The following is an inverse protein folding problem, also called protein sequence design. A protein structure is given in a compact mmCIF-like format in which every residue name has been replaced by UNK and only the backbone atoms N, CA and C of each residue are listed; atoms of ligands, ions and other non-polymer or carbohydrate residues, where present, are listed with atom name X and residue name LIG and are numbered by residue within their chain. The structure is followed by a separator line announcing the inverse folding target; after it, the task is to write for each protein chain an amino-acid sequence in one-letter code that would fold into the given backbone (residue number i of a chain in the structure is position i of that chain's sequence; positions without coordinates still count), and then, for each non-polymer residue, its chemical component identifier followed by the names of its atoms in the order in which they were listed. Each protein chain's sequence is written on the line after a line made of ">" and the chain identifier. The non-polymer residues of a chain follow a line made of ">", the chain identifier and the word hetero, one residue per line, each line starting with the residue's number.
data_IF_190906481430
#
_entry.id   IF_190906481430
#
_cell.length_a   1.000
_cell.length_b   1.000
_cell.length_c   1.000
_cell.angle_alpha   90.00
_cell.angle_beta   90.00
_cell.angle_gamma   90.00
#
_symmetry.space_group_name_H-M   'P 1'
#
loop_
_entity.id
_entity.type
_entity.pdbx_description
1 polymer ?
#
# COMPACT_ATOMS: atom_id res chain seq x y z
N UNK A 1 -0.70 -12.65 -0.92
CA UNK A 1 -1.92 -13.09 -1.65
C UNK A 1 -2.02 -11.98 -3.22
N UNK A 2 -0.77 -11.46 -3.28
CA UNK A 2 -0.72 -10.68 -4.33
C UNK A 2 -0.33 -11.30 -5.58
N UNK A 3 0.35 -12.16 -5.53
CA UNK A 3 1.03 -13.14 -6.86
C UNK A 3 -0.45 -13.50 -7.86
N UNK A 4 -1.10 -13.77 -6.84
CA UNK A 4 -2.81 -14.43 -7.36
C UNK A 4 -3.69 -13.46 -7.19
N UNK A 5 -3.62 -12.37 -6.18
CA UNK A 5 -4.79 -10.91 -6.29
C UNK A 5 -4.45 -9.95 -6.89
N UNK A 6 -3.35 -9.40 -7.29
CA UNK A 6 -2.96 -8.17 -8.50
C UNK A 6 -4.29 -8.74 -9.79
N UNK A 7 -3.60 -9.98 -10.37
CA UNK A 7 -4.32 -10.29 -11.45
C UNK A 7 -6.10 -10.41 -12.19
N UNK A 8 -6.39 -11.17 -10.65
CA UNK A 8 -7.67 -11.13 -10.48
C UNK A 8 -9.05 -9.43 -10.28
N UNK A 9 -7.76 -8.29 -9.67
CA UNK A 9 -8.45 -7.68 -9.53
C UNK A 9 -9.16 -6.72 -10.71
N UNK A 10 -10.76 -6.88 -10.40
CA UNK A 10 -11.56 -6.22 -11.41
C UNK A 10 -11.81 -4.48 -11.27
N UNK A 11 -11.71 -4.06 -9.95
CA UNK A 11 -11.95 -2.44 -9.57
C UNK A 11 -10.67 -1.48 -10.22
N UNK A 12 -11.37 -0.24 -10.10
CA UNK A 12 -10.70 0.87 -10.59
C UNK A 12 -10.04 1.13 -9.75
N UNK A 13 -9.89 0.94 -8.50
CA UNK A 13 -8.54 0.91 -7.59
C UNK A 13 -8.16 -0.08 -7.25
N UNK A 14 -7.03 -0.47 -6.78
CA UNK A 14 -6.53 -1.45 -5.62
C UNK A 14 -6.03 -1.22 -4.50
N UNK A 15 -6.20 -1.53 -3.60
CA UNK A 15 -5.52 -1.16 -2.12
C UNK A 15 -5.43 -2.68 -1.67
N UNK A 16 -4.04 -2.48 -0.80
CA UNK A 16 -3.41 -3.78 -0.25
C UNK A 16 -3.93 -3.71 1.32
N UNK A 17 -4.46 -5.01 1.70
CA UNK A 17 -4.61 -4.75 3.70
C UNK A 17 -4.25 -6.45 3.89
N UNK A 18 -3.50 -6.78 5.05
CA UNK A 18 -2.89 -7.64 5.41
C UNK A 18 -4.19 -7.96 6.26
N UNK A 19 -4.18 -9.57 6.70
CA UNK A 19 -5.19 -10.01 7.71
C UNK A 19 -5.36 -9.57 9.15
N UNK A 20 -4.05 -9.06 9.45
CA UNK A 20 -4.00 -8.55 10.42
C UNK A 20 -4.37 -7.17 11.10
N UNK A 21 -4.75 -6.22 9.68
CA UNK A 21 -4.82 -4.91 9.56
C UNK A 21 -6.40 -4.93 9.30
N UNK A 22 -6.98 -3.58 9.77
CA UNK A 22 -8.30 -3.18 9.57
C UNK A 22 -8.58 -1.39 8.33
N UNK A 23 -9.27 -1.60 7.96
CA UNK A 23 -9.45 -0.17 7.19
C UNK A 23 -10.55 0.45 8.37
N UNK A 24 -10.67 1.84 8.85
CA UNK A 24 -11.85 2.75 9.58
C UNK A 24 -12.69 2.86 8.29
N UNK A 25 -13.91 2.68 8.58
CA UNK A 25 -14.99 2.53 8.03
C UNK A 25 -15.34 3.27 6.63
N UNK A 26 -14.84 4.52 6.84
CA UNK A 26 -14.43 5.75 5.95
C UNK A 26 -13.53 5.70 5.20
N UNK A 27 -12.25 4.66 4.98
CA UNK A 27 -11.35 4.94 4.39
C UNK A 27 -11.30 5.01 2.99
N UNK A 28 -12.62 3.97 2.31
CA UNK A 28 -12.18 3.62 1.02
C UNK A 28 -13.04 5.02 0.30
N UNK A 29 -14.05 5.41 0.61
CA UNK A 29 -14.27 6.61 0.32
C UNK A 29 -13.44 7.55 0.37
N UNK A 30 -12.98 8.45 1.34
CA UNK A 30 -12.14 9.39 1.23
C UNK A 30 -11.03 8.80 0.40
N UNK A 31 -10.32 8.03 0.53
CA UNK A 31 -9.38 7.78 -0.69
C UNK A 31 -9.64 8.18 -2.06
N UNK A 32 -10.67 7.52 -2.56
CA UNK A 32 -11.29 7.52 -3.80
C UNK A 32 -11.44 8.84 -4.15
N UNK A 33 -11.93 9.89 -2.94
CA UNK A 33 -12.82 11.42 -3.27
C UNK A 33 -11.17 12.09 -3.05
N UNK A 34 -9.97 11.73 -2.62
CA UNK A 34 -8.78 12.20 -2.64
C UNK A 34 -8.27 11.65 -4.24
N UNK A 35 -8.60 10.28 -4.67
CA UNK A 35 -8.13 10.62 -6.11
C UNK A 35 -8.63 10.88 -7.30
N UNK A 36 -9.89 11.34 -7.29
CA UNK A 36 -10.44 12.15 -8.25
C UNK A 36 -10.73 13.47 -8.03
N UNK A 37 -10.36 13.98 -7.06
CA UNK A 37 -10.23 15.81 -6.55
C UNK A 37 -8.82 16.35 -7.11
N UNK A 38 -8.34 15.20 -6.64
CA UNK A 38 -6.21 15.51 -7.01
C UNK A 38 -6.18 15.03 -8.49
N UNK A 39 -6.61 14.40 -9.32
CA UNK A 39 -6.38 13.48 -10.23
C UNK A 39 -5.01 12.08 -10.08
N UNK A 40 -4.90 11.98 -8.74
CA UNK A 40 -4.13 11.84 -8.60
C UNK A 40 -3.94 9.75 -8.90
N UNK A 41 -3.22 9.14 -9.50
CA UNK A 41 -3.31 7.89 -9.74
C UNK A 41 -2.89 6.75 -8.76
N UNK A 42 -1.74 7.00 -7.90
CA UNK A 42 -1.04 6.73 -6.84
C UNK A 42 -1.36 7.41 -5.36
N UNK A 43 -1.57 6.48 -4.74
CA UNK A 43 -1.58 7.49 -2.96
C UNK A 43 -1.19 6.83 -2.04
N UNK A 44 -0.23 7.24 -1.16
CA UNK A 44 -0.24 6.99 -0.32
C UNK A 44 -1.02 7.34 1.20
N UNK A 45 -1.13 6.56 2.12
CA UNK A 45 -2.19 7.09 3.12
C UNK A 45 -1.08 6.54 4.75
N UNK A 46 -1.43 7.53 5.92
CA UNK A 46 -0.60 6.97 6.83
C UNK A 46 -1.64 5.43 7.71
N UNK A 47 -0.60 4.97 8.43
CA UNK A 47 -1.21 3.76 9.35
C UNK A 47 -0.61 4.35 10.82
N UNK A 48 -1.88 3.77 11.83
CA UNK A 48 -1.95 3.91 12.72
C UNK A 48 -1.97 3.17 13.31
N UNK A 49 -0.96 2.18 15.23
CA UNK A 49 -0.95 1.14 15.72
C UNK A 49 -2.16 1.65 16.50
N UNK A 50 -2.66 0.28 16.49
CA UNK A 50 -4.15 -0.11 17.57
C UNK A 50 -3.61 -1.38 18.04
N UNK A 51 -4.31 -1.39 19.38
CA UNK A 51 -4.62 -2.42 20.12
C UNK A 51 -5.50 -3.64 19.79
N UNK A 52 -5.58 -4.63 20.09
CA UNK A 52 -6.45 -5.86 19.96
C UNK A 52 -7.92 -5.57 20.40
N UNK A 53 -8.06 -4.48 21.30
CA UNK A 53 -9.72 -3.78 21.28
C UNK A 53 -9.92 -2.39 20.71
N UNK A 54 -8.26 -2.41 19.53
CA UNK A 54 -9.34 -1.18 18.63
C UNK A 54 -8.42 0.02 19.17
N UNK A 55 -8.36 0.32 20.45
CA UNK A 55 -7.63 1.45 20.80
C UNK A 55 -6.33 1.78 20.05
N UNK A 56 -6.18 3.34 19.46
CA UNK A 56 -5.30 4.01 18.97
C UNK A 56 -4.02 4.11 20.49
N UNK A 57 -2.83 3.43 19.87
CA UNK A 57 -1.86 3.44 20.72
C UNK A 57 -1.03 4.97 20.47
N UNK A 58 -1.08 5.66 19.64
CA UNK A 58 -0.87 7.05 19.74
C UNK A 58 0.43 7.01 18.69
N UNK A 59 0.63 6.16 18.48
CA UNK A 59 1.75 6.04 16.86
C UNK A 59 1.65 5.74 15.98
N UNK A 60 2.27 6.33 15.36
CA UNK A 60 2.08 6.24 13.61
C UNK A 60 3.39 5.34 12.96
N UNK A 61 3.04 4.37 12.64
CA UNK A 61 4.10 3.75 11.87
C UNK A 61 5.52 3.79 11.48
N UNK A 62 5.19 5.05 11.14
CA UNK A 62 6.53 5.52 10.15
C UNK A 62 6.06 7.23 10.44
N UNK A 63 7.22 7.92 10.40
CA UNK A 63 7.04 9.20 9.84
C UNK A 63 7.62 9.26 8.86
N UNK A 64 7.11 9.69 7.28
CA UNK A 64 7.82 9.91 6.07
C UNK A 64 8.59 11.48 6.26
N UNK A 65 9.90 11.55 5.65
CA UNK A 65 10.47 12.74 5.78
C UNK A 65 10.03 14.07 4.76
N UNK A 66 10.33 14.57 4.68
CA UNK A 66 9.85 15.81 4.09
C UNK A 66 10.66 16.00 2.19
N UNK A 67 11.91 15.12 2.63
CA UNK A 67 12.42 14.91 1.82
C UNK A 67 12.68 13.57 0.75
N UNK A 68 11.31 12.94 1.42
CA UNK A 68 10.96 11.12 0.42
C UNK A 68 11.67 10.67 -0.93
N UNK A 69 11.80 12.02 -1.77
CA UNK A 69 11.74 11.59 -3.04
C UNK A 69 14.02 11.52 -3.46
N UNK A 70 14.42 11.86 -2.24
CA UNK A 70 15.90 11.25 -2.35
C UNK A 70 15.74 10.02 -2.04
N UNK A 71 16.75 9.68 -3.61
CA UNK A 71 16.73 8.47 -4.44
C UNK A 71 17.16 7.14 -3.21
N UNK A 72 18.85 7.83 -2.69
CA UNK A 72 19.67 7.25 -1.56
C UNK A 72 18.92 6.68 -0.53
N UNK A 73 17.67 7.72 0.02
CA UNK A 73 17.06 7.45 1.61
C UNK A 73 15.87 6.27 1.15
N UNK A 74 15.40 6.11 0.01
CA UNK A 74 14.51 5.64 -1.12
C UNK A 74 15.29 3.96 -1.13
N UNK A 75 16.73 4.04 -1.54
CA UNK A 75 16.75 2.95 -1.39
C UNK A 75 17.53 1.83 0.17
N UNK A 76 17.78 2.56 0.86
CA UNK A 76 18.14 2.36 2.10
C UNK A 76 17.17 2.31 3.25
N UNK A 77 16.13 2.59 2.48
CA UNK A 77 14.73 1.94 3.69
C UNK A 77 13.39 2.45 2.94
N UNK A 78 12.54 1.47 3.12
CA UNK A 78 11.09 1.64 2.83
C UNK A 78 10.14 2.31 3.49
N UNK A 79 10.16 3.41 3.56
CA UNK A 79 9.09 4.20 4.39
C UNK A 79 7.51 4.17 3.92
N UNK A 80 7.36 3.17 3.03
CA UNK A 80 5.77 2.79 2.81
C UNK A 80 5.71 1.20 2.67
N UNK A 81 5.08 1.26 3.64
CA UNK A 81 4.22 -0.16 3.44
C UNK A 81 2.74 -0.95 2.71
N UNK A 82 2.82 -1.90 1.96
CA UNK A 82 1.58 -1.90 1.29
C UNK A 82 0.34 -1.46 1.33
N UNK A 83 0.04 -1.72 3.00
CA UNK A 83 -1.35 -1.49 3.11
C UNK A 83 -1.60 0.00 3.23
N UNK A 84 -0.81 1.14 2.83
CA UNK A 84 -0.14 2.32 2.48
C UNK A 84 -1.04 2.98 1.37
N UNK A 85 -1.22 1.61 0.39
CA UNK A 85 -1.21 1.79 -1.20
C UNK A 85 -2.19 1.66 -1.77
N UNK A 86 -2.77 3.45 -2.32
CA UNK A 86 -4.01 2.78 -2.99
C UNK A 86 -3.41 3.07 -4.59
N UNK A 87 -3.51 2.54 -5.09
CA UNK A 87 -3.30 2.85 -6.70
C UNK A 87 -4.65 2.74 -7.60
N UNK A 88 -4.71 3.18 -8.81
CA UNK A 88 -5.31 2.87 -9.97
C UNK A 88 -5.09 1.70 -10.42
N UNK A 89 -6.08 1.07 -10.98
CA UNK A 89 -6.21 -0.26 -11.85
C UNK A 89 -4.70 -0.42 -13.21
N UNK A 90 -4.60 0.88 -14.09
CA UNK A 90 -4.34 1.26 -15.11
C UNK A 90 -2.71 1.48 -14.84
N UNK A 91 -2.19 1.97 -13.74
CA UNK A 91 -1.06 2.35 -13.16
C UNK A 91 -0.50 0.84 -12.60
N UNK A 92 -1.23 0.07 -11.95
CA UNK A 92 -0.78 -1.15 -11.76
C UNK A 92 -0.17 -2.38 -13.06
N UNK A 93 -1.18 -2.55 -13.65
CA UNK A 93 -1.12 -3.16 -14.91
C UNK A 93 -0.04 -2.47 -15.72
N UNK A 94 0.53 -1.52 -15.26
CA UNK A 94 1.80 -0.89 -16.34
C UNK A 94 2.79 -1.50 -15.12
N UNK A 95 2.75 -1.36 -14.30
CA UNK A 95 3.82 -1.83 -13.35
C UNK A 95 3.93 -3.83 -13.39
N UNK A 96 2.86 -4.20 -13.29
CA UNK A 96 2.26 -5.89 -13.25
C UNK A 96 4.09 -6.54 -14.14
N UNK A 97 4.58 -6.09 -14.90
CA UNK A 97 5.69 -6.89 -15.93
C UNK A 97 6.54 -6.53 -14.77
N UNK A 98 6.87 -5.34 -14.95
CA UNK A 98 8.48 -5.05 -13.73
C UNK A 98 8.09 -6.21 -12.27
N UNK A 99 7.08 -5.59 -11.67
CA UNK A 99 6.84 -6.45 -10.14
C UNK A 99 7.50 -8.10 -10.84
N UNK A 100 7.02 -8.71 -12.01
CA UNK A 100 7.12 -10.09 -12.16
C UNK A 100 8.42 -10.26 -12.54
N UNK A 101 9.47 -9.34 -12.16
CA UNK A 101 10.95 -9.89 -12.76
C UNK A 101 11.63 -9.86 -11.14
N UNK A 102 10.65 -9.64 -10.27
CA UNK A 102 11.19 -9.87 -8.92
C UNK A 102 11.27 -10.97 -8.14
N UNK A 103 11.87 -11.76 -9.12
CA UNK A 103 11.79 -13.27 -8.55
C UNK A 103 12.71 -14.05 -7.25
N UNK A 104 13.37 -13.04 -6.74
CA UNK A 104 14.04 -13.37 -5.40
C UNK A 104 13.10 -13.32 -4.52
N UNK A 105 13.57 -14.72 -3.16
CA UNK A 105 12.91 -14.55 -2.14
C UNK A 105 13.05 -13.71 -0.96
N UNK A 106 13.97 -12.63 -1.46
CA UNK A 106 13.87 -11.36 -0.56
C UNK A 106 12.56 -10.06 -0.76
N UNK A 107 12.29 -10.46 -2.28
CA UNK A 107 11.01 -10.28 -2.72
C UNK A 107 9.63 -10.45 -2.76
N UNK A 108 9.57 -11.80 -1.66
CA UNK A 108 8.63 -12.17 -1.74
C UNK A 108 7.14 -11.69 -0.89
N UNK A 109 7.58 -11.13 0.03
CA UNK A 109 6.93 -9.72 0.70
C UNK A 109 5.80 -9.21 -0.41
N UNK A 110 6.43 -8.63 -1.15
CA UNK A 110 5.36 -8.38 -2.28
C UNK A 110 4.61 -9.10 -2.65
N UNK A 111 4.83 -10.07 -2.80
CA UNK A 111 3.96 -11.70 -2.97
C UNK A 111 2.94 -12.37 -1.83
N UNK A 112 3.63 -12.50 -0.56
CA UNK A 112 3.40 -13.25 0.36
C UNK A 112 2.12 -13.11 1.04
N UNK A 113 1.67 -14.59 0.86
CA UNK A 113 -0.30 -14.70 1.35
C UNK A 113 0.52 -15.38 2.83
N UNK A 114 0.45 -14.92 3.90
CA UNK A 114 0.36 -15.70 5.13
C UNK A 114 -0.62 -16.84 4.99
N UNK A 115 -0.24 -17.89 5.55
CA UNK A 115 -1.06 -18.76 5.56
C UNK A 115 -1.18 -18.79 7.15
#
# INVERSE_FOLDING_TARGET
>A
MTRYGIPNCTGEYVTFLDYDNKFPPTYIRKVVELSVRNNSRFIFTRASLIDSGGQRLGRNLCNVPNDYADLKRLVMRNYVDTNRIVIHSNVLKGLLPELRLLDSEFYDWIWEAGF
#
